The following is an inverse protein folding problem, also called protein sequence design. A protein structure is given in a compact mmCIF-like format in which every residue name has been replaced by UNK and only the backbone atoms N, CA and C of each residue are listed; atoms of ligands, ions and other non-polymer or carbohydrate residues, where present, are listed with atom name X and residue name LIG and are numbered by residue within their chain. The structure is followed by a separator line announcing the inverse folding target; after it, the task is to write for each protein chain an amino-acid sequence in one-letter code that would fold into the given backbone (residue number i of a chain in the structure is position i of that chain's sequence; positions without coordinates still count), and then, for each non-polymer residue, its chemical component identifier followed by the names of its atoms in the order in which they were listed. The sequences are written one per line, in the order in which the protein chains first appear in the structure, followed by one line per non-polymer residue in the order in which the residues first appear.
data_IF_794083473392
#
_entry.id   IF_794083473392
#
_cell.length_a   1.000
_cell.length_b   1.000
_cell.length_c   1.000
_cell.angle_alpha   90.00
_cell.angle_beta   90.00
_cell.angle_gamma   90.00
#
_symmetry.space_group_name_H-M   'P 1'
#
loop_
_entity.id
_entity.type
_entity.pdbx_description
1 polymer ?
#
# COMPACT_ATOMS: atom_id res chain seq x y z
N UNK A 1 -32.21 5.67 24.63
CA UNK A 1 -31.49 4.18 24.40
C UNK A 1 -31.10 3.36 23.23
N UNK A 2 -30.23 2.59 23.20
CA UNK A 2 -29.93 2.26 21.86
C UNK A 2 -30.66 0.99 20.93
N UNK A 3 -31.15 0.72 20.23
CA UNK A 3 -31.94 -0.25 19.81
C UNK A 3 -30.73 -1.48 19.31
N UNK A 4 -30.98 -2.49 20.14
CA UNK A 4 -29.91 -3.45 19.64
C UNK A 4 -30.73 -4.77 18.67
N UNK A 5 -29.91 -4.68 17.38
CA UNK A 5 -30.69 -5.59 16.46
C UNK A 5 -29.57 -6.10 16.31
N UNK A 6 -29.92 -7.69 16.27
CA UNK A 6 -29.37 -9.14 15.44
C UNK A 6 -28.53 -8.98 14.69
N UNK A 7 -27.44 -9.27 14.17
CA UNK A 7 -27.06 -9.45 12.98
C UNK A 7 -26.60 -10.83 12.74
N UNK A 8 -27.16 -11.28 11.14
CA UNK A 8 -26.79 -12.55 10.97
C UNK A 8 -25.33 -12.79 9.94
N UNK A 9 -24.35 -13.75 10.59
CA UNK A 9 -23.03 -13.92 9.53
C UNK A 9 -23.81 -15.12 7.99
N UNK A 10 -23.00 -14.31 7.14
CA UNK A 10 -23.02 -15.63 6.14
C UNK A 10 -22.19 -16.41 6.45
N UNK A 11 -21.93 -17.63 5.78
CA UNK A 11 -21.12 -19.28 5.27
C UNK A 11 -19.61 -18.18 5.24
N UNK A 12 -19.19 -17.51 5.52
CA UNK A 12 -17.87 -16.63 4.81
C UNK A 12 -17.55 -15.81 5.91
N UNK A 13 -18.62 -15.85 7.30
CA UNK A 13 -18.36 -14.54 7.98
C UNK A 13 -18.53 -13.38 8.02
N UNK A 14 -19.05 -12.70 6.94
CA UNK A 14 -19.36 -11.21 6.58
C UNK A 14 -20.87 -11.32 7.52
N UNK A 15 -21.18 -9.98 7.45
CA UNK A 15 -22.30 -9.40 8.03
C UNK A 15 -22.53 -8.13 7.01
N UNK A 16 -23.83 -8.28 7.06
CA UNK A 16 -24.24 -6.74 5.98
C UNK A 16 -24.86 -5.85 7.22
N UNK A 17 -24.13 -4.82 7.19
CA UNK A 17 -23.54 -3.75 7.57
C UNK A 17 -24.90 -2.94 7.68
N UNK A 18 -25.99 -1.85 8.80
CA UNK A 18 -26.50 -1.33 8.47
C UNK A 18 -26.71 0.10 7.85
N UNK A 19 -28.45 0.54 7.51
CA UNK A 19 -28.10 1.24 6.42
C UNK A 19 -27.38 2.57 6.33
N UNK A 20 -27.27 3.10 7.93
CA UNK A 20 -26.20 4.59 8.31
C UNK A 20 -24.59 4.11 7.96
N UNK A 21 -24.06 3.07 8.06
CA UNK A 21 -22.99 2.46 7.61
C UNK A 21 -22.95 2.29 5.65
N UNK A 22 -23.94 2.08 4.90
CA UNK A 22 -23.73 1.87 3.76
C UNK A 22 -22.88 3.14 2.74
N UNK A 23 -23.57 4.09 3.28
CA UNK A 23 -22.38 5.37 2.47
C UNK A 23 -20.86 5.53 2.60
N UNK A 24 -20.18 4.45 3.83
CA UNK A 24 -18.99 4.79 3.97
C UNK A 24 -18.21 3.60 3.11
N UNK A 25 -16.83 4.85 2.26
CA UNK A 25 -16.42 2.89 1.41
C UNK A 25 -15.33 2.72 2.19
N UNK A 26 -14.96 3.13 3.48
CA UNK A 26 -13.63 1.70 4.12
C UNK A 26 -14.28 2.01 5.63
N UNK A 27 -13.83 1.19 6.94
CA UNK A 27 -14.05 0.79 8.13
C UNK A 27 -12.35 0.30 8.50
N UNK A 28 -12.52 1.43 9.84
CA UNK A 28 -11.07 0.67 10.15
C UNK A 28 -11.57 -0.03 11.83
N UNK A 29 -11.62 -1.13 12.47
CA UNK A 29 -11.66 -2.00 13.22
C UNK A 29 -11.44 -2.26 14.48
N UNK A 30 -11.92 -2.27 15.84
CA UNK A 30 -11.10 -2.44 16.79
C UNK A 30 -12.04 -3.07 17.91
N UNK A 31 -11.22 -3.77 18.18
CA UNK A 31 -11.90 -5.44 19.33
C UNK A 31 -11.56 -4.31 20.67
N UNK A 32 -12.80 -4.48 21.34
CA UNK A 32 -13.00 -4.21 23.05
C UNK A 32 -13.74 -5.15 23.50
N UNK A 33 -12.88 -6.08 24.01
CA UNK A 33 -13.58 -7.38 25.17
C UNK A 33 -14.58 -8.43 23.79
N UNK A 34 -15.96 -7.96 23.95
CA UNK A 34 -17.18 -8.73 23.22
C UNK A 34 -17.12 -7.60 22.34
N UNK A 35 -17.28 -6.68 22.34
CA UNK A 35 -17.55 -5.58 20.71
C UNK A 35 -16.48 -5.37 20.02
N UNK A 36 -17.07 -5.46 18.74
CA UNK A 36 -16.64 -4.96 17.84
C UNK A 36 -16.83 -3.35 17.28
N UNK A 37 -16.14 -2.33 17.02
CA UNK A 37 -16.28 -1.14 17.02
C UNK A 37 -15.53 -0.90 15.60
N UNK A 38 -17.03 -0.43 14.52
CA UNK A 38 -16.27 -0.07 13.48
C UNK A 38 -16.12 1.88 13.08
N UNK A 39 -14.67 2.13 12.55
CA UNK A 39 -14.97 3.60 12.83
C UNK A 39 -14.99 4.21 10.90
N UNK A 40 -15.50 5.03 10.25
CA UNK A 40 -15.85 5.29 9.04
C UNK A 40 -13.96 6.18 8.95
N UNK A 41 -13.72 5.43 7.45
CA UNK A 41 -12.37 5.92 7.12
C UNK A 41 -12.67 7.10 6.08
N UNK A 42 -12.40 8.70 6.92
CA UNK A 42 -12.95 9.73 6.43
C UNK A 42 -11.30 10.08 5.55
N UNK A 43 -10.04 9.47 5.76
CA UNK A 43 -9.42 9.74 4.91
C UNK A 43 -8.21 8.71 4.28
N UNK A 44 -8.74 8.13 3.14
CA UNK A 44 -7.79 7.26 2.89
C UNK A 44 -6.30 7.58 3.03
N UNK A 45 -5.50 7.56 4.02
CA UNK A 45 -4.30 7.71 3.83
C UNK A 45 -3.29 6.85 2.61
N UNK A 46 -3.31 8.09 1.96
CA UNK A 46 -2.49 7.65 0.68
C UNK A 46 -0.91 6.64 1.25
N UNK A 47 -0.51 6.99 2.10
CA UNK A 47 0.48 5.92 2.42
C UNK A 47 0.23 5.66 3.78
N UNK A 48 -0.04 4.68 4.51
CA UNK A 48 -0.28 4.01 5.72
C UNK A 48 0.89 4.18 6.04
N UNK A 49 0.97 4.22 7.76
CA UNK A 49 1.88 4.67 8.65
C UNK A 49 2.52 3.09 8.60
N UNK A 50 4.25 3.83 7.81
CA UNK A 50 4.80 2.20 7.71
C UNK A 50 5.94 2.22 9.06
N UNK A 51 5.87 3.39 10.23
CA UNK A 51 6.55 3.06 10.93
C UNK A 51 6.89 1.46 11.69
N UNK A 52 5.74 0.66 11.91
CA UNK A 52 5.65 -0.36 12.55
C UNK A 52 6.09 -1.77 11.59
N UNK A 53 6.27 -1.58 10.31
CA UNK A 53 7.06 -2.17 9.46
C UNK A 53 8.78 -2.28 9.97
N UNK A 54 9.44 -3.30 10.19
CA UNK A 54 10.82 -3.86 10.33
C UNK A 54 11.07 -3.25 8.88
N UNK A 55 12.03 -2.17 9.47
CA UNK A 55 13.30 -2.06 8.44
C UNK A 55 13.77 -3.20 7.79
N UNK A 56 13.51 -4.22 6.37
CA UNK A 56 14.57 -4.83 5.85
C UNK A 56 15.78 -4.28 5.56
N UNK A 57 16.84 -4.07 6.69
CA UNK A 57 18.19 -3.90 6.21
C UNK A 57 18.62 -4.61 4.63
N UNK A 58 18.36 -3.77 3.86
CA UNK A 58 18.71 -3.82 2.23
C UNK A 58 20.11 -4.25 2.54
N UNK A 59 20.84 -5.25 1.82
CA UNK A 59 22.16 -5.66 1.80
C UNK A 59 22.62 -4.63 1.17
N UNK A 60 23.97 -4.41 2.01
CA UNK A 60 24.89 -3.28 1.85
C UNK A 60 25.24 -3.07 -0.04
N UNK A 61 25.56 -4.16 -0.45
CA UNK A 61 25.61 -4.51 -2.21
C UNK A 61 25.17 -3.79 -2.85
N UNK A 62 22.85 -4.20 -2.48
CA UNK A 62 21.92 -3.61 -2.88
C UNK A 62 21.85 -2.20 -2.81
N UNK A 63 22.34 -1.70 -1.48
CA UNK A 63 22.26 -0.03 -1.20
C UNK A 63 23.38 0.76 -2.49
N UNK A 64 24.40 0.33 -2.35
CA UNK A 64 25.85 0.46 -3.34
C UNK A 64 25.12 0.33 -4.64
N UNK A 65 24.52 -0.84 -4.85
CA UNK A 65 24.34 -0.96 -6.65
C UNK A 65 23.11 0.58 -7.07
N UNK A 66 22.07 0.74 -5.84
CA UNK A 66 21.36 1.47 -6.20
C UNK A 66 21.93 2.48 -6.32
N UNK A 67 22.47 3.62 -5.50
CA UNK A 67 23.16 4.33 -5.21
C UNK A 67 23.77 5.27 -6.82
N UNK A 68 24.80 3.77 -7.34
CA UNK A 68 25.22 3.83 -8.71
C UNK A 68 24.39 3.95 -9.76
N UNK A 69 23.25 3.33 -9.99
CA UNK A 69 22.25 3.67 -10.64
C UNK A 69 21.87 5.08 -10.47
N UNK A 70 21.17 5.46 -9.00
CA UNK A 70 20.52 6.74 -9.03
C UNK A 70 21.77 8.20 -8.92
N UNK A 71 22.71 7.97 -9.09
CA UNK A 71 23.57 9.23 -9.16
C UNK A 71 24.36 9.03 -10.85
N UNK A 72 24.24 7.81 -11.53
CA UNK A 72 24.29 8.33 -12.79
C UNK A 72 23.67 9.58 -13.65
N UNK A 73 24.57 10.81 -13.72
CA UNK A 73 24.08 11.57 -14.66
C UNK A 73 24.56 11.54 -16.35
N UNK A 74 24.74 10.19 -16.22
CA UNK A 74 25.15 10.08 -18.26
C UNK A 74 23.84 10.36 -18.98
N UNK A 75 24.48 11.44 -20.22
CA UNK A 75 23.23 11.86 -20.94
C UNK A 75 22.74 10.45 -21.43
N UNK A 76 21.42 10.33 -21.75
CA UNK A 76 20.79 8.80 -22.06
C UNK A 76 21.71 9.11 -24.00
N UNK A 77 21.42 7.31 -24.84
CA UNK A 77 21.47 7.42 -25.52
C UNK A 77 20.17 7.42 -26.49
N UNK A 78 20.11 8.15 -27.60
CA UNK A 78 19.01 8.03 -28.15
C UNK A 78 19.40 7.13 -29.62
N UNK A 79 18.63 6.03 -29.66
CA UNK A 79 18.56 4.97 -30.86
C UNK A 79 17.91 4.02 -30.88
N UNK A 80 17.50 3.89 -32.58
CA UNK A 80 16.46 3.23 -32.97
C UNK A 80 16.23 2.18 -32.59
N UNK A 81 17.90 1.04 -32.15
CA UNK A 81 18.19 -0.02 -32.02
C UNK A 81 19.05 -0.28 -31.16
N UNK A 82 19.25 -1.85 -29.90
CA UNK A 82 20.47 -1.66 -29.55
C UNK A 82 21.70 -2.30 -29.64
N UNK A 83 21.64 -2.85 -31.19
CA UNK A 83 22.60 -2.58 -31.74
C UNK A 83 23.35 -1.37 -32.09
N UNK A 84 22.77 -0.43 -32.76
CA UNK A 84 23.40 1.41 -32.57
C UNK A 84 23.38 1.76 -31.56
N UNK A 85 22.19 1.29 -30.42
CA UNK A 85 23.08 1.94 -29.09
C UNK A 85 24.27 2.08 -28.45
N UNK A 86 24.84 0.21 -28.28
CA UNK A 86 26.21 0.28 -28.26
C UNK A 86 27.13 0.36 -29.46
N UNK A 87 27.02 0.79 -30.63
CA UNK A 87 28.09 1.68 -32.03
C UNK A 87 28.39 2.32 -30.69
N UNK A 88 27.10 3.39 -30.85
CA UNK A 88 27.29 4.99 -30.04
C UNK A 88 27.88 5.19 -28.60
N UNK A 89 27.84 3.81 -28.09
CA UNK A 89 28.46 4.24 -26.51
C UNK A 89 30.13 3.09 -26.62
N UNK A 90 30.15 3.47 -27.83
CA UNK A 90 31.78 2.76 -28.13
C UNK A 90 32.25 4.12 -28.95
N UNK A 91 32.34 5.39 -28.93
CA UNK A 91 32.86 6.41 -29.22
C UNK A 91 32.86 7.36 -28.48
#
# INVERSE_FOLDING_TARGET
MAETKILKTDSRGRVVLPPPFRKEPLFEYAVKGDQIILYPVRTVRKYPDMSDLPEEDLSPDWVERERKVNADTRPGIVASTPSKALKKKKK
#
